data_IF_845562915857
#
_entry.id   IF_845562915857
#
_cell.length_a   1.000
_cell.length_b   1.000
_cell.length_c   1.000
_cell.angle_alpha   90.00
_cell.angle_beta   90.00
_cell.angle_gamma   90.00
#
_symmetry.space_group_name_H-M   'P 1'
#
loop_
_entity.id
_entity.type
_entity.pdbx_description
1 polymer ?
#
# COMPACT_ATOMS: atom_id res chain seq x y z
N UNK A 1 0.95 5.37 -12.71
CA UNK A 1 0.32 4.09 -12.07
C UNK A 1 -0.65 3.96 -12.97
N UNK A 2 -0.52 2.69 -13.74
CA UNK A 2 -1.36 2.28 -14.57
C UNK A 2 -2.17 0.90 -14.44
N UNK A 3 -2.10 0.49 -13.32
CA UNK A 3 -2.12 -1.11 -12.79
C UNK A 3 -3.38 -1.75 -13.11
N UNK A 4 -4.26 -2.69 -13.59
CA UNK A 4 -3.09 -3.43 -13.21
C UNK A 4 -2.54 -3.94 -15.01
N UNK A 5 -2.69 -2.62 -15.90
CA UNK A 5 -2.25 -3.14 -17.13
C UNK A 5 -0.80 -2.83 -16.83
N UNK A 6 0.09 -3.86 -17.33
CA UNK A 6 1.65 -4.13 -17.80
C UNK A 6 2.11 -3.78 -19.74
N UNK A 7 2.77 -2.73 -19.37
CA UNK A 7 3.49 -2.80 -20.88
C UNK A 7 3.90 -4.19 -21.38
N UNK A 8 3.54 -4.56 -22.88
CA UNK A 8 3.40 -5.73 -23.67
C UNK A 8 4.86 -6.18 -23.73
N UNK A 9 5.47 -5.54 -24.23
CA UNK A 9 6.79 -5.53 -24.08
C UNK A 9 7.83 -5.58 -23.25
N UNK A 10 7.60 -5.64 -22.04
CA UNK A 10 8.42 -6.20 -20.79
C UNK A 10 7.75 -7.39 -20.05
N UNK A 11 6.83 -8.38 -20.59
CA UNK A 11 6.15 -9.44 -20.59
C UNK A 11 6.93 -10.52 -21.91
N UNK A 12 8.03 -9.91 -22.25
CA UNK A 12 8.51 -10.48 -23.48
C UNK A 12 10.28 -10.82 -23.52
N UNK A 13 10.65 -9.96 -22.34
CA UNK A 13 11.92 -9.89 -21.98
C UNK A 13 12.29 -11.20 -20.47
N UNK A 14 13.47 -11.80 -21.15
CA UNK A 14 13.84 -13.05 -20.42
C UNK A 14 14.39 -12.69 -19.07
N UNK A 15 14.80 -11.39 -19.01
CA UNK A 15 15.77 -10.59 -18.06
C UNK A 15 14.99 -10.03 -16.89
N UNK A 16 13.55 -9.99 -17.03
CA UNK A 16 12.59 -9.03 -16.32
C UNK A 16 12.13 -10.46 -15.24
N UNK A 17 11.67 -9.77 -14.01
CA UNK A 17 10.45 -10.42 -13.00
C UNK A 17 9.35 -9.57 -12.59
N UNK A 18 8.09 -9.74 -12.75
CA UNK A 18 7.22 -8.75 -12.44
C UNK A 18 6.20 -9.37 -11.39
N UNK A 19 6.14 -8.44 -10.84
CA UNK A 19 4.77 -9.06 -9.26
C UNK A 19 4.13 -7.65 -9.62
N UNK A 20 2.92 -8.19 -9.16
CA UNK A 20 1.81 -7.79 -8.86
C UNK A 20 1.44 -6.84 -7.91
N UNK A 21 2.02 -5.33 -7.78
CA UNK A 21 2.34 -4.81 -6.61
C UNK A 21 2.24 -5.43 -5.35
N UNK A 22 2.62 -6.81 -4.97
CA UNK A 22 2.80 -7.55 -3.82
C UNK A 22 3.64 -7.22 -2.61
N UNK A 23 4.18 -5.83 -3.00
CA UNK A 23 5.37 -5.20 -1.88
C UNK A 23 4.95 -5.37 -0.44
N UNK A 24 3.82 -4.69 0.20
CA UNK A 24 2.95 -4.74 1.24
C UNK A 24 1.90 -6.34 1.83
N UNK A 25 2.29 -7.23 0.44
CA UNK A 25 1.21 -8.43 0.58
C UNK A 25 2.08 -9.23 1.54
N UNK A 26 2.12 -8.59 2.85
CA UNK A 26 2.42 -9.53 4.07
C UNK A 26 1.23 -9.72 4.84
N UNK A 27 1.08 -11.02 6.06
CA UNK A 27 -0.18 -10.93 6.85
C UNK A 27 0.30 -9.47 7.36
N UNK A 28 1.03 -9.56 7.94
CA UNK A 28 1.71 -8.88 9.65
C UNK A 28 2.02 -7.26 8.88
N UNK A 29 2.36 -7.05 7.31
CA UNK A 29 2.20 -5.76 7.45
C UNK A 29 1.06 -5.27 6.94
N UNK A 30 0.10 -5.86 6.77
CA UNK A 30 -1.27 -5.71 6.07
C UNK A 30 -2.30 -5.56 7.36
N UNK A 31 -1.76 -6.02 8.32
CA UNK A 31 -2.65 -5.76 9.57
C UNK A 31 -1.74 -4.46 10.57
N UNK A 32 -0.50 -4.76 10.56
CA UNK A 32 -0.22 -3.22 11.55
C UNK A 32 -0.76 -1.79 10.37
N UNK A 33 -1.24 -1.89 8.62
CA UNK A 33 -1.70 -0.94 7.71
C UNK A 33 -2.65 -0.69 8.28
N UNK A 34 -3.40 -1.49 8.04
CA UNK A 34 -5.35 -1.43 8.42
C UNK A 34 -4.97 -0.78 10.51
N UNK A 35 -4.32 -1.38 11.37
CA UNK A 35 -4.49 -0.55 12.66
C UNK A 35 -4.21 0.47 12.73
N UNK A 36 -3.01 1.24 11.72
CA UNK A 36 -2.56 2.57 11.71
C UNK A 36 -3.35 3.39 11.10
N UNK A 37 -4.07 2.76 10.41
CA UNK A 37 -5.29 3.25 9.45
C UNK A 37 -6.70 3.79 10.54
N UNK A 38 -7.18 2.50 11.31
CA UNK A 38 -7.81 2.75 12.11
C UNK A 38 -7.72 3.96 13.50
N UNK A 39 -6.22 4.17 14.19
CA UNK A 39 -5.65 5.06 15.02
C UNK A 39 -5.91 6.35 14.45
N UNK A 40 -5.50 6.08 13.16
CA UNK A 40 -5.57 7.71 12.85
C UNK A 40 -6.97 8.41 12.65
N UNK A 41 -7.93 7.44 12.65
CA UNK A 41 -9.53 7.95 12.55
C UNK A 41 -9.71 8.22 13.68
N UNK A 42 -9.55 7.19 14.68
CA UNK A 42 -9.79 7.20 16.44
C UNK A 42 -10.05 8.62 16.72
N UNK A 43 -8.03 9.06 16.34
CA UNK A 43 -7.43 10.40 16.62
C UNK A 43 -8.49 11.15 16.37
N UNK A 44 -8.30 11.42 15.04
CA UNK A 44 -9.36 12.29 14.49
C UNK A 44 -11.01 12.61 15.19
N UNK A 45 -11.57 11.63 15.77
CA UNK A 45 -13.01 11.93 16.20
C UNK A 45 -12.65 12.28 17.59
N UNK A 46 -11.60 12.15 18.59
CA UNK A 46 -11.02 12.33 19.53
C UNK A 46 -10.79 14.13 19.63
N UNK A 47 -10.53 14.83 18.88
CA UNK A 47 -10.14 16.18 18.37
C UNK A 47 -8.64 15.97 18.86
N UNK A 48 -7.67 14.66 18.56
CA UNK A 48 -6.56 14.56 18.50
C UNK A 48 -6.04 14.65 17.51
N UNK A 49 -4.72 15.26 16.98
CA UNK A 49 -3.92 15.27 15.95
C UNK A 49 -3.51 13.60 15.43
N UNK A 50 -4.10 13.32 13.97
CA UNK A 50 -3.68 12.39 13.86
C UNK A 50 -2.81 11.65 13.81
N UNK A 51 -1.71 10.74 13.91
CA UNK A 51 -0.51 10.45 14.48
C UNK A 51 0.08 10.17 12.91
N UNK A 52 0.06 10.47 11.98
CA UNK A 52 0.42 9.96 10.69
C UNK A 52 -0.65 10.67 9.72
N UNK A 53 -0.71 12.15 10.02
CA UNK A 53 -1.29 13.28 9.24
C UNK A 53 0.29 13.96 8.00
N UNK A 54 -0.51 13.94 6.86
CA UNK A 54 0.12 14.22 5.68
C UNK A 54 0.42 15.74 5.41
N UNK A 55 -0.55 16.56 5.55
CA UNK A 55 -1.10 17.86 5.22
C UNK A 55 -1.33 18.71 6.09
#
# INVERSE_FOLDING_TARGET
EFEPEVHPDLSKLDNVVLLPHIGSAATEVRERMATIAADNIIAFFKGEPPPNRVN
#
